data_IF_701338806166
#
_entry.id   IF_701338806166
#
_cell.length_a   1.000
_cell.length_b   1.000
_cell.length_c   1.000
_cell.angle_alpha   90.00
_cell.angle_beta   90.00
_cell.angle_gamma   90.00
#
_symmetry.space_group_name_H-M   'P 1'
#
loop_
_entity.id
_entity.type
_entity.pdbx_description
1 polymer ?
#
# COMPACT_ATOMS: atom_id res chain seq x y z
N UNK A 1 7.60 -6.05 12.76
CA UNK A 1 6.62 -6.45 13.08
C UNK A 1 6.84 -7.32 12.04
N UNK A 2 7.74 -8.53 12.22
CA UNK A 2 8.03 -10.31 10.91
C UNK A 2 6.74 -10.65 11.26
N UNK A 3 5.91 -10.99 10.27
CA UNK A 3 4.83 -11.65 9.81
C UNK A 3 5.41 -13.24 10.32
N UNK A 4 5.27 -13.78 11.83
CA UNK A 4 5.32 -14.68 11.99
C UNK A 4 4.23 -15.74 11.82
N UNK A 5 4.51 -16.51 10.72
CA UNK A 5 2.99 -17.39 10.51
C UNK A 5 2.61 -17.58 9.10
N UNK A 6 3.60 -16.57 7.80
CA UNK A 6 3.15 -16.87 6.55
C UNK A 6 2.52 -18.44 6.44
N UNK A 7 1.53 -18.85 6.40
CA UNK A 7 1.04 -20.14 6.65
C UNK A 7 0.19 -20.03 5.02
N UNK A 8 -0.26 -19.33 4.39
CA UNK A 8 -0.77 -18.88 3.15
C UNK A 8 -0.14 -19.69 2.48
N UNK A 9 0.64 -20.13 2.53
CA UNK A 9 1.50 -21.37 1.46
C UNK A 9 0.66 -22.65 1.04
N UNK A 10 0.03 -23.16 1.94
CA UNK A 10 -0.25 -24.23 2.31
C UNK A 10 -1.95 -24.09 1.66
N UNK A 11 -1.67 -25.49 -0.11
CA UNK A 11 -2.83 -25.40 -0.82
C UNK A 11 -4.44 -25.46 -0.43
N UNK A 12 -4.54 -23.95 -0.02
CA UNK A 12 -5.94 -23.61 0.40
C UNK A 12 -5.89 -22.54 1.22
N UNK A 13 -4.77 -21.62 1.72
CA UNK A 13 -4.28 -20.56 2.56
C UNK A 13 -3.87 -19.29 1.84
N UNK A 14 -3.54 -19.34 0.23
CA UNK A 14 -3.16 -18.27 -0.52
C UNK A 14 -4.11 -17.20 -0.93
N UNK A 15 -5.38 -17.43 -0.80
CA UNK A 15 -6.35 -16.59 -0.70
C UNK A 15 -6.84 -15.75 0.23
N UNK A 16 -6.57 -16.22 1.37
CA UNK A 16 -6.55 -15.90 2.68
C UNK A 16 -5.42 -14.59 3.03
N UNK A 17 -4.33 -15.60 2.73
CA UNK A 17 -3.18 -14.24 2.93
C UNK A 17 -3.05 -13.37 1.70
N UNK A 18 -3.01 -13.36 0.66
CA UNK A 18 -3.84 -12.43 -0.43
C UNK A 18 -4.51 -11.35 -0.17
N UNK A 19 -5.35 -11.91 0.84
CA UNK A 19 -6.87 -10.72 1.23
C UNK A 19 -5.96 -9.85 2.47
N UNK A 20 -5.63 -11.20 3.50
CA UNK A 20 -4.66 -10.24 4.64
C UNK A 20 -3.69 -9.48 4.32
N UNK A 21 -2.87 -9.46 3.30
CA UNK A 21 -1.69 -8.28 2.63
C UNK A 21 -2.77 -7.22 2.34
N UNK A 22 -3.81 -7.59 1.65
CA UNK A 22 -4.64 -6.40 0.92
C UNK A 22 -5.27 -5.52 1.80
N UNK A 23 -5.90 -5.72 3.08
CA UNK A 23 -6.51 -5.62 4.15
C UNK A 23 -5.47 -4.37 5.01
N UNK A 24 -4.12 -5.42 5.02
CA UNK A 24 -2.95 -4.80 5.92
C UNK A 24 -2.50 -3.63 4.86
N UNK A 25 -2.39 -3.17 3.68
CA UNK A 25 -2.17 -1.93 3.30
C UNK A 25 -3.75 -1.35 2.94
N UNK A 26 -4.30 -1.34 3.01
CA UNK A 26 -6.13 -0.53 3.16
C UNK A 26 -5.73 -0.27 4.68
N UNK A 27 -5.43 -0.83 5.19
CA UNK A 27 -5.56 -0.77 6.59
C UNK A 27 -3.88 0.88 6.88
N UNK A 28 -3.22 0.49 6.65
CA UNK A 28 -1.87 0.94 6.70
C UNK A 28 -2.33 2.49 5.73
N UNK A 29 -2.92 2.93 4.61
CA UNK A 29 -3.65 3.53 3.86
C UNK A 29 -4.08 4.33 4.42
N UNK A 30 -5.91 3.77 5.21
CA UNK A 30 -6.53 4.23 6.07
C UNK A 30 -5.77 5.19 7.25
N UNK A 31 -4.96 4.32 7.64
CA UNK A 31 -4.06 5.44 9.12
C UNK A 31 -3.23 6.59 8.62
N UNK A 32 -2.39 6.44 7.39
CA UNK A 32 -2.06 7.26 6.93
C UNK A 32 -2.71 8.84 6.45
N UNK A 33 -4.23 8.33 5.99
CA UNK A 33 -5.26 8.68 5.39
C UNK A 33 -5.61 10.10 6.44
N UNK A 34 -5.79 9.41 7.42
CA UNK A 34 -6.38 10.02 8.90
C UNK A 34 -5.41 11.35 9.62
N UNK A 35 -4.04 10.91 9.61
CA UNK A 35 -2.93 11.93 10.23
C UNK A 35 -3.24 13.08 9.07
N UNK A 36 -3.38 13.01 7.43
CA UNK A 36 -3.31 14.05 6.70
C UNK A 36 -4.80 14.74 6.79
N UNK A 37 -6.18 14.28 7.06
CA UNK A 37 -6.91 14.93 7.34
C UNK A 37 -7.27 15.38 8.68
N UNK A 38 -6.40 15.33 9.85
CA UNK A 38 -6.16 16.28 10.95
C UNK A 38 -5.73 17.24 10.43
N UNK A 39 -4.85 17.04 9.40
CA UNK A 39 -3.88 18.21 9.15
C UNK A 39 -4.47 19.27 8.38
N UNK A 40 -5.75 18.44 7.43
CA UNK A 40 -6.09 19.28 6.64
C UNK A 40 -7.03 19.92 7.54
N UNK A 41 -7.72 19.58 8.33
CA UNK A 41 -9.34 20.40 8.96
C UNK A 41 -8.93 21.26 9.83
N UNK A 42 -7.40 21.21 10.41
CA UNK A 42 -6.65 22.07 11.25
C UNK A 42 -6.24 23.21 10.34
N UNK A 43 -5.67 22.62 9.58
CA UNK A 43 -4.94 24.17 8.64
C UNK A 43 -5.64 24.69 7.94
N UNK A 44 -7.09 24.18 7.57
CA UNK A 44 -7.99 24.88 7.40
C UNK A 44 -9.18 25.99 8.06
N UNK A 45 -9.05 25.03 9.39
CA UNK A 45 -9.51 26.52 10.40
C UNK A 45 -8.24 27.51 10.91
N UNK A 46 -7.12 27.08 10.62
CA UNK A 46 -6.22 27.89 10.86
C UNK A 46 -5.67 28.73 9.87
N UNK A 47 -6.83 29.03 8.80
CA UNK A 47 -6.78 29.68 7.08
C UNK A 47 -5.31 29.15 6.86
N UNK A 48 -4.88 28.22 7.50
CA UNK A 48 -3.49 27.86 6.29
C UNK A 48 -3.98 26.63 5.30
N UNK A 49 -4.45 27.56 4.20
CA UNK A 49 -5.07 27.00 2.93
C UNK A 49 -4.26 26.21 1.84
N UNK A 50 -2.78 27.01 2.05
CA UNK A 50 -1.98 26.26 1.12
C UNK A 50 -1.80 24.70 1.61
N UNK A 51 -1.60 24.28 2.94
CA UNK A 51 -1.31 23.23 3.76
C UNK A 51 -2.09 22.04 3.89
N UNK A 52 -3.78 22.73 4.05
CA UNK A 52 -5.05 22.04 3.97
C UNK A 52 -4.94 21.65 2.18
N UNK A 53 -4.98 22.43 1.08
CA UNK A 53 -4.66 21.91 -0.48
C UNK A 53 -4.19 20.85 -0.22
N UNK A 54 -2.38 21.02 0.04
CA UNK A 54 -1.24 20.07 -0.08
C UNK A 54 -1.51 18.69 0.61
N UNK A 55 -2.19 18.50 2.12
CA UNK A 55 -2.67 17.61 2.64
C UNK A 55 -4.08 16.87 1.64
N UNK A 56 -4.72 17.50 1.60
CA UNK A 56 -6.37 17.07 0.58
C UNK A 56 -5.62 16.57 -0.50
N UNK A 57 -4.83 17.05 -1.25
CA UNK A 57 -4.11 16.24 -2.50
C UNK A 57 -3.64 15.08 -2.48
N UNK A 58 -3.05 14.69 -1.04
CA UNK A 58 -2.32 13.50 -0.79
C UNK A 58 -3.47 12.31 0.21
N UNK A 59 -4.27 12.83 0.42
CA UNK A 59 -5.62 12.07 1.18
C UNK A 59 -6.21 11.76 -0.44
N UNK A 60 -6.55 12.44 -1.59
CA UNK A 60 -7.00 11.78 -2.75
C UNK A 60 -6.23 10.84 -3.41
N UNK A 61 -4.41 10.44 -3.42
CA UNK A 61 -3.66 9.76 -3.96
C UNK A 61 -3.93 8.85 -2.94
N UNK A 62 -3.96 8.88 -1.46
CA UNK A 62 -4.08 7.45 -0.53
C UNK A 62 -5.41 6.69 -1.36
N UNK A 63 -6.67 7.56 -1.38
CA UNK A 63 -7.89 7.05 -1.94
C UNK A 63 -7.88 5.81 -3.07
N UNK A 64 -7.16 6.67 -3.92
CA UNK A 64 -6.72 5.63 -5.15
C UNK A 64 -6.09 4.58 -5.01
N UNK A 65 -5.14 4.78 -4.19
CA UNK A 65 -4.22 3.68 -3.88
C UNK A 65 -5.14 2.71 -3.23
N UNK A 66 -6.27 2.60 -2.31
CA UNK A 66 -6.92 1.95 -1.52
C UNK A 66 -7.55 1.41 -2.30
N UNK A 67 -8.63 2.11 -3.31
CA UNK A 67 -9.45 1.74 -4.26
C UNK A 67 -8.66 0.65 -5.45
N UNK A 68 -7.88 1.01 -5.43
CA UNK A 68 -6.78 -0.04 -6.68
C UNK A 68 -6.50 -1.11 -5.76
N UNK A 69 -6.20 -1.28 -4.33
CA UNK A 69 -6.26 -2.38 -3.90
C UNK A 69 -7.38 -3.16 -3.62
N UNK A 70 -8.17 -2.56 -3.38
CA UNK A 70 -9.83 -3.35 -3.28
C UNK A 70 -10.11 -3.65 -4.68
N UNK A 71 -10.05 -3.32 -5.56
CA UNK A 71 -10.55 -4.19 -7.14
C UNK A 71 -8.76 -5.37 -7.65
N UNK A 72 -7.81 -4.81 -6.98
CA UNK A 72 -7.04 -5.79 -7.42
C UNK A 72 -7.61 -7.28 -7.46
N UNK A 73 -7.07 -7.96 -9.02
CA UNK A 73 -7.18 -9.32 -8.67
C UNK A 73 -6.88 -10.53 -7.58
N UNK A 74 -7.60 -11.19 -7.36
CA UNK A 74 -7.05 -12.60 -6.29
C UNK A 74 -6.72 -13.52 -6.67
N UNK A 75 -5.55 -13.65 -7.22
CA UNK A 75 -4.67 -15.21 -7.68
C UNK A 75 -5.07 -15.22 -8.93
N UNK A 76 -4.55 -16.63 -9.63
CA UNK A 76 -4.93 -16.85 -10.91
C UNK A 76 -5.71 -17.36 -11.38
N UNK A 77 -6.46 -16.26 -12.41
CA UNK A 77 -8.20 -16.53 -12.92
C UNK A 77 -8.77 -17.40 -13.61
N UNK A 78 -7.35 -18.73 -13.70
CA UNK A 78 -7.90 -20.04 -14.73
C UNK A 78 -7.37 -20.70 -13.58
N UNK A 79 -7.31 -21.39 -12.40
CA UNK A 79 -6.84 -22.31 -11.06
C UNK A 79 -8.43 -23.22 -11.07
N UNK A 80 -9.29 -22.79 -11.63
CA UNK A 80 -10.53 -23.86 -10.94
C UNK A 80 -11.26 -24.83 -12.14
N UNK A 81 -10.30 -24.89 -13.38
CA UNK A 81 -10.63 -26.28 -13.91
C UNK A 81 -9.49 -26.96 -14.71
N UNK A 82 -8.61 -26.66 -14.62
CA UNK A 82 -7.01 -27.00 -15.13
C UNK A 82 -6.11 -27.63 -13.69
N UNK A 83 -6.12 -29.12 -13.82
CA UNK A 83 -5.39 -29.38 -12.38
C UNK A 83 -3.62 -29.37 -12.89
N UNK A 84 -3.22 -27.97 -13.04
CA UNK A 84 -2.16 -27.59 -13.81
C UNK A 84 -1.67 -27.34 -12.26
N UNK A 85 -0.29 -27.93 -11.88
CA UNK A 85 0.97 -27.78 -11.17
C UNK A 85 1.02 -26.19 -10.43
N UNK A 86 0.96 -26.28 -8.95
CA UNK A 86 1.02 -25.54 -7.80
C UNK A 86 2.40 -24.54 -8.63
N UNK A 87 2.16 -23.26 -8.58
CA UNK A 87 3.26 -22.14 -8.26
C UNK A 87 4.63 -22.34 -7.87
N UNK A 88 5.58 -22.71 -8.73
CA UNK A 88 7.16 -23.14 -8.05
C UNK A 88 7.62 -21.92 -6.90
N UNK A 89 8.60 -23.18 -5.95
CA UNK A 89 8.34 -22.16 -4.67
C UNK A 89 9.70 -21.06 -4.71
N UNK A 90 10.54 -21.00 -6.04
CA UNK A 90 10.79 -19.67 -6.00
C UNK A 90 10.29 -18.73 -6.96
N UNK A 91 8.68 -18.24 -7.16
CA UNK A 91 8.32 -17.84 -7.59
C UNK A 91 7.10 -17.35 -6.69
N UNK A 92 6.97 -17.94 -5.18
CA UNK A 92 6.44 -17.58 -4.44
C UNK A 92 7.17 -16.66 -3.98
N UNK A 93 8.61 -16.99 -3.58
CA UNK A 93 9.52 -16.46 -2.64
C UNK A 93 9.66 -15.09 -3.27
N UNK A 94 9.49 -14.94 -4.64
CA UNK A 94 9.63 -13.49 -5.25
C UNK A 94 7.57 -12.83 -4.69
N UNK A 95 6.70 -13.44 -5.05
CA UNK A 95 5.63 -12.86 -4.58
C UNK A 95 5.73 -12.32 -2.82
N UNK A 96 6.34 -13.16 -2.00
CA UNK A 96 6.74 -12.90 -0.22
C UNK A 96 7.11 -11.57 -0.36
N UNK A 97 8.20 -11.45 -0.90
CA UNK A 97 9.31 -10.50 -1.14
C UNK A 97 8.88 -9.04 -1.46
N UNK A 98 7.98 -9.42 -2.82
CA UNK A 98 7.22 -8.16 -3.27
C UNK A 98 6.15 -7.48 -2.23
N UNK A 99 5.13 -8.27 -1.48
CA UNK A 99 4.08 -7.88 -1.32
C UNK A 99 4.69 -7.50 0.49
N UNK A 100 5.71 -7.74 0.67
CA UNK A 100 6.50 -7.42 2.46
C UNK A 100 6.98 -6.22 2.12
N UNK A 101 7.95 -5.85 0.91
CA UNK A 101 8.16 -4.65 0.31
C UNK A 101 7.27 -3.45 0.11
N UNK A 102 6.44 -3.80 -0.50
CA UNK A 102 4.82 -3.28 -0.23
C UNK A 102 4.65 -2.49 0.87
N UNK A 103 4.38 -3.32 1.92
CA UNK A 103 4.09 -2.92 3.35
C UNK A 103 5.03 -2.42 4.02
N UNK A 104 6.59 -2.65 3.99
CA UNK A 104 7.22 -1.77 4.57
C UNK A 104 7.13 -0.62 3.69
N UNK A 105 6.88 -0.18 2.79
CA UNK A 105 6.78 1.10 1.75
C UNK A 105 5.88 1.74 2.73
N UNK A 106 4.63 1.43 2.68
CA UNK A 106 3.38 1.63 3.62
C UNK A 106 3.75 1.94 4.91
N UNK A 107 4.17 1.25 5.52
CA UNK A 107 4.49 1.57 7.01
C UNK A 107 5.57 2.68 6.93
N UNK A 108 6.69 2.96 6.30
CA UNK A 108 7.56 4.19 6.22
C UNK A 108 5.96 5.27 6.04
N UNK A 109 5.51 5.43 4.80
CA UNK A 109 4.38 6.18 4.35
C UNK A 109 3.27 6.45 5.86
N UNK A 110 3.18 5.58 6.67
CA UNK A 110 2.41 6.30 7.64
C UNK A 110 3.30 7.04 8.77
N UNK A 111 4.49 6.82 8.74
CA UNK A 111 5.53 7.40 9.71
C UNK A 111 5.38 8.89 9.61
N UNK A 112 5.78 8.62 7.82
CA UNK A 112 5.46 10.24 7.48
C UNK A 112 4.76 11.05 7.80
N UNK A 113 3.39 10.32 7.54
CA UNK A 113 1.90 11.17 7.62
C UNK A 113 1.57 11.55 9.17
N UNK A 114 2.18 10.50 10.22
CA UNK A 114 2.42 11.36 11.98
C UNK A 114 3.22 12.26 12.26
N UNK A 115 4.55 11.99 10.63
CA UNK A 115 5.92 13.13 11.39
C UNK A 115 5.00 14.86 10.42
N UNK A 116 4.31 14.48 9.73
CA UNK A 116 3.39 15.63 8.95
C UNK A 116 2.41 16.36 10.14
N UNK A 117 1.66 15.64 10.80
CA UNK A 117 0.61 16.03 11.90
C UNK A 117 1.70 16.11 13.12
N UNK A 118 2.33 15.34 13.35
CA UNK A 118 3.24 16.22 14.53
C UNK A 118 4.00 17.55 14.29
N UNK A 119 4.76 17.92 13.15
CA UNK A 119 5.63 18.89 12.50
C UNK A 119 4.08 20.09 12.35
N UNK A 120 3.09 20.04 11.80
CA UNK A 120 1.92 20.97 11.66
C UNK A 120 1.29 21.54 13.44
N UNK A 121 1.28 20.62 14.36
CA UNK A 121 1.06 20.90 15.68
C UNK A 121 2.55 21.44 16.32
N UNK A 122 3.32 21.44 16.24
CA UNK A 122 4.41 21.79 16.61
C UNK A 122 4.94 23.39 15.98
N UNK A 123 3.82 23.46 14.99
CA UNK A 123 3.94 25.35 15.04
C UNK A 123 5.12 25.62 13.95
N UNK A 124 5.55 24.18 13.01
CA UNK A 124 6.90 24.65 12.29
C UNK A 124 6.30 25.40 10.79
N UNK A 125 7.81 25.60 10.20
CA UNK A 125 7.67 26.23 8.88
C UNK A 125 6.66 25.58 7.97
N UNK A 126 5.77 26.27 7.34
CA UNK A 126 4.90 25.55 5.75
C UNK A 126 5.47 25.37 5.18
N UNK A 127 6.45 25.53 5.00
CA UNK A 127 7.95 24.66 3.77
C UNK A 127 7.99 23.12 3.93
N UNK A 128 8.37 23.10 5.59
CA UNK A 128 8.99 21.69 6.02
C UNK A 128 7.80 20.84 5.91
N UNK A 129 6.46 21.65 6.71
CA UNK A 129 4.80 20.91 6.49
C UNK A 129 4.96 20.33 4.91
N UNK A 130 4.93 21.01 4.36
CA UNK A 130 4.63 20.71 2.15
C UNK A 130 5.62 19.96 1.89
N UNK A 131 6.79 19.69 2.21
CA UNK A 131 7.80 19.04 2.32
C UNK A 131 7.48 17.62 2.63
N UNK A 132 7.37 16.98 3.69
CA UNK A 132 6.68 15.80 4.32
C UNK A 132 5.89 15.50 3.91
N UNK A 133 4.52 16.28 3.66
CA UNK A 133 3.69 15.88 3.08
C UNK A 133 3.56 15.44 1.63
N UNK A 134 4.40 16.23 0.75
CA UNK A 134 4.84 15.69 -1.01
C UNK A 134 5.61 14.31 -0.34
N UNK A 135 6.59 14.45 0.54
CA UNK A 135 7.20 13.28 0.47
C UNK A 135 6.34 11.80 1.36
N UNK A 136 4.99 12.04 1.63
CA UNK A 136 4.25 11.31 2.41
C UNK A 136 3.22 10.96 1.00
N UNK A 137 2.95 11.61 -0.39
CA UNK A 137 2.48 11.39 -1.45
C UNK A 137 3.07 10.90 -2.17
N UNK A 138 4.52 10.55 -2.49
CA UNK A 138 5.61 10.25 -3.09
C UNK A 138 5.72 8.60 -2.69
N UNK A 139 5.66 8.66 -1.50
CA UNK A 139 6.14 7.09 -0.51
C UNK A 139 4.51 6.15 -1.34
N UNK A 140 3.55 6.79 -0.90
CA UNK A 140 2.01 6.51 -1.00
C UNK A 140 2.11 6.26 -2.86
N UNK A 141 2.12 7.32 -4.01
CA UNK A 141 2.26 6.49 -4.94
C UNK A 141 2.72 5.39 -5.47
N UNK A 142 4.60 5.55 -5.20
CA UNK A 142 5.35 4.15 -5.18
C UNK A 142 5.23 3.29 -4.58
N UNK A 143 4.48 3.09 -3.64
CA UNK A 143 3.76 2.25 -3.19
C UNK A 143 2.67 1.56 -3.93
N UNK A 144 1.71 2.52 -4.15
CA UNK A 144 0.47 1.55 -5.19
C UNK A 144 1.83 1.38 -6.50
N UNK A 145 2.70 1.98 -7.36
CA UNK A 145 3.19 1.91 -8.33
C UNK A 145 3.37 0.41 -7.94
N UNK A 146 4.22 -0.05 -7.19
CA UNK A 146 4.93 -1.21 -6.65
C UNK A 146 4.43 -2.25 -6.36
N UNK A 147 2.76 -2.04 -6.10
CA UNK A 147 1.89 -3.06 -5.51
C UNK A 147 1.03 -3.35 -7.06
N UNK A 148 0.80 -2.58 -8.09
CA UNK A 148 0.20 -2.81 -9.69
C UNK A 148 1.24 -4.06 -10.42
N UNK A 149 2.62 -3.58 -10.11
CA UNK A 149 3.55 -4.39 -10.81
C UNK A 149 3.41 -6.08 -9.93
N UNK A 150 2.20 -6.15 -8.98
CA UNK A 150 2.40 -7.04 -8.60
C UNK A 150 1.71 -8.17 -9.64
N UNK A 151 1.08 -8.10 -10.36
CA UNK A 151 -0.03 -8.37 -11.70
C UNK A 151 0.99 -9.45 -12.45
N UNK A 152 2.13 -8.24 -12.80
CA UNK A 152 3.28 -9.24 -13.67
C UNK A 152 3.76 -10.32 -12.78
N UNK A 153 3.99 -10.24 -11.25
CA UNK A 153 4.20 -11.47 -11.19
C UNK A 153 3.66 -12.77 -10.71
N UNK A 154 2.21 -12.42 -11.02
CA UNK A 154 0.74 -13.67 -10.83
C UNK A 154 0.94 -13.67 -12.68
N UNK A 155 0.81 -12.93 -13.41
CA UNK A 155 0.55 -13.56 -14.86
C UNK A 155 2.40 -14.58 -15.11
N UNK A 156 3.28 -14.33 -14.89
CA UNK A 156 4.66 -14.91 -14.49
C UNK A 156 3.98 -16.16 -13.78
N UNK A 157 3.37 -16.35 -13.08
CA UNK A 157 2.74 -18.01 -12.29
C UNK A 157 1.56 -18.23 -13.66
N UNK A 158 1.05 -17.26 -14.44
CA UNK A 158 0.38 -18.46 -15.22
C UNK A 158 0.99 -18.88 -16.68
N UNK A 159 2.35 -18.76 -17.37
CA UNK A 159 2.93 -19.34 -18.19
C UNK A 159 4.21 -19.70 -17.48
N UNK A 160 3.79 -21.62 -17.80
CA UNK A 160 4.49 -22.42 -18.31
C UNK A 160 4.40 -22.76 -19.19
N UNK A 161 5.21 -22.29 -20.46
CA UNK A 161 5.42 -23.25 -21.74
C UNK A 161 5.51 -24.22 -21.42
N UNK A 162 4.79 -25.42 -22.13
CA UNK A 162 5.06 -26.45 -22.14
C UNK A 162 6.08 -26.49 -23.57
N UNK A 163 7.34 -26.74 -22.80
CA UNK A 163 8.69 -27.60 -23.93
C UNK A 163 8.38 -28.89 -23.56
#
# INVERSE_FOLDING_TARGET
MVLSGYEGYTKGKRRAADLAIREEIQRCGTRARNHLLNVHDNAFREKKIDIAKAAKACCNSIDQLIEDVDKSPTGMSHAFFSGQNSASISVLKKLIKHDHDVIEMMTKGVNISNSVEHAFSAGKEEKEIKSLIRQCEQMMTSSRGFFSARATVLDGLRQKKKV
#
